data_IF_963114767160
#
_entry.id   IF_963114767160
#
_cell.length_a   1.000
_cell.length_b   1.000
_cell.length_c   1.000
_cell.angle_alpha   90.00
_cell.angle_beta   90.00
_cell.angle_gamma   90.00
#
_symmetry.space_group_name_H-M   'P 1'
#
loop_
_entity.id
_entity.type
_entity.pdbx_description
1 polymer ?
#
# COMPACT_ATOMS: atom_id res chain seq x y z
N UNK A 1 -11.39 -22.29 4.78
CA UNK A 1 -11.13 -20.44 4.73
C UNK A 1 -12.67 -20.12 4.49
N UNK A 2 -13.35 -19.29 5.01
CA UNK A 2 -14.84 -18.73 5.15
C UNK A 2 -14.40 -17.52 4.48
N UNK A 3 -15.20 -17.24 3.23
CA UNK A 3 -14.96 -16.49 2.36
C UNK A 3 -16.53 -15.49 2.82
N UNK A 4 -15.93 -13.87 3.26
CA UNK A 4 -17.06 -13.22 3.52
C UNK A 4 -17.45 -12.34 2.41
N UNK A 5 -18.24 -11.92 1.92
CA UNK A 5 -18.66 -11.00 1.35
C UNK A 5 -18.49 -9.10 2.43
N UNK A 6 -18.31 -8.29 1.74
CA UNK A 6 -17.83 -7.05 2.06
C UNK A 6 -19.19 -6.39 2.61
N UNK A 7 -20.34 -6.87 3.62
CA UNK A 7 -21.20 -6.87 3.94
C UNK A 7 -21.11 -7.90 5.35
N UNK A 8 -20.72 -8.96 4.89
CA UNK A 8 -20.94 -9.82 5.94
C UNK A 8 -19.28 -9.67 6.90
N UNK A 9 -18.38 -8.69 6.12
CA UNK A 9 -17.29 -8.54 6.85
C UNK A 9 -17.57 -7.44 8.04
N UNK A 10 -18.43 -6.42 7.54
CA UNK A 10 -18.52 -5.17 8.20
C UNK A 10 -19.05 -5.83 9.28
N UNK A 11 -19.76 -6.68 9.13
CA UNK A 11 -20.73 -7.31 10.33
C UNK A 11 -20.16 -8.16 11.61
N UNK A 12 -19.00 -8.92 11.05
CA UNK A 12 -18.20 -10.15 11.62
C UNK A 12 -17.40 -9.03 12.43
N UNK A 13 -16.55 -8.06 11.96
CA UNK A 13 -15.52 -6.93 12.55
C UNK A 13 -16.74 -6.24 14.20
N UNK A 14 -17.78 -5.49 13.84
CA UNK A 14 -18.33 -5.32 14.71
C UNK A 14 -18.80 -6.12 16.11
N UNK A 15 -18.70 -7.44 15.72
CA UNK A 15 -19.24 -8.66 16.34
C UNK A 15 -18.17 -8.99 16.77
N UNK A 16 -17.08 -9.14 16.96
CA UNK A 16 -15.69 -9.34 17.02
C UNK A 16 -14.96 -8.19 17.92
N UNK A 17 -15.00 -7.20 17.88
CA UNK A 17 -15.04 -6.46 18.60
C UNK A 17 -15.60 -6.10 19.64
N UNK A 18 -16.86 -6.72 19.79
CA UNK A 18 -17.76 -6.84 21.29
C UNK A 18 -17.32 -8.05 21.53
N UNK A 19 -17.19 -9.13 21.01
CA UNK A 19 -16.49 -10.56 21.67
C UNK A 19 -15.12 -10.62 21.76
N UNK A 20 -14.54 -10.88 22.80
CA UNK A 20 -12.99 -10.99 22.98
C UNK A 20 -13.12 -12.63 22.50
N UNK A 21 -11.67 -13.52 22.43
CA UNK A 21 -10.76 -13.82 21.22
C UNK A 21 -11.55 -15.47 21.51
N UNK A 22 -12.67 -15.56 21.20
CA UNK A 22 -13.20 -16.99 20.76
C UNK A 22 -13.88 -16.92 19.74
N UNK A 23 -13.52 -17.39 18.13
CA UNK A 23 -14.16 -18.00 16.98
C UNK A 23 -13.24 -18.68 16.29
N UNK A 24 -13.12 -20.19 15.65
CA UNK A 24 -12.46 -20.79 15.27
C UNK A 24 -12.08 -20.57 14.09
N UNK A 25 -10.41 -20.80 13.30
CA UNK A 25 -10.27 -21.15 11.77
C UNK A 25 -10.66 -22.41 11.54
N UNK A 26 -10.83 -22.30 10.08
CA UNK A 26 -10.78 -23.32 9.19
C UNK A 26 -10.64 -22.99 7.89
N UNK A 27 -9.27 -23.73 7.61
CA UNK A 27 -8.53 -23.17 6.58
C UNK A 27 -9.14 -23.83 5.16
N UNK A 28 -8.87 -23.25 4.30
CA UNK A 28 -9.81 -23.48 2.95
C UNK A 28 -8.24 -22.94 1.91
N UNK A 29 -7.46 -23.87 1.51
CA UNK A 29 -6.90 -23.35 0.21
C UNK A 29 -7.87 -23.44 -1.29
N UNK A 30 -8.18 -23.05 -2.14
CA UNK A 30 -8.37 -23.72 -3.56
C UNK A 30 -9.86 -23.08 -4.32
N UNK A 31 -10.75 -22.18 -3.42
CA UNK A 31 -12.37 -21.65 -4.24
C UNK A 31 -12.00 -20.63 -4.68
N UNK A 32 -10.81 -19.41 -4.69
CA UNK A 32 -11.21 -18.26 -4.99
C UNK A 32 -11.36 -17.28 -6.53
N UNK A 33 -10.50 -18.80 -7.03
CA UNK A 33 -10.50 -18.29 -8.91
C UNK A 33 -11.24 -18.52 -9.86
N UNK A 34 -12.49 -18.79 -9.07
CA UNK A 34 -13.80 -19.44 -10.19
C UNK A 34 -14.34 -18.04 -10.00
N UNK A 35 -14.67 -16.51 -9.29
CA UNK A 35 -15.82 -16.20 -9.40
C UNK A 35 -15.28 -14.16 -10.53
N UNK A 36 -14.12 -14.20 -10.69
CA UNK A 36 -13.45 -12.90 -11.32
C UNK A 36 -13.59 -11.61 -10.58
N UNK A 37 -13.95 -12.00 -9.01
CA UNK A 37 -13.75 -10.90 -8.10
C UNK A 37 -12.27 -10.80 -7.16
N UNK A 38 -11.48 -9.61 -7.36
CA UNK A 38 -10.35 -9.58 -6.74
C UNK A 38 -10.43 -10.11 -5.02
N UNK A 39 -9.18 -10.36 -4.75
CA UNK A 39 -9.21 -11.63 -3.25
C UNK A 39 -7.90 -10.16 -2.47
N UNK A 40 -8.71 -10.03 -1.69
CA UNK A 40 -7.70 -9.31 0.01
C UNK A 40 -7.76 -10.16 0.39
N UNK A 41 -6.05 -10.73 1.20
CA UNK A 41 -5.94 -11.52 2.11
C UNK A 41 -5.92 -10.35 3.26
N UNK A 42 -6.36 -10.73 4.75
CA UNK A 42 -6.21 -9.99 5.66
C UNK A 42 -5.78 -10.90 7.72
N UNK A 43 -4.99 -10.09 7.18
CA UNK A 43 -4.72 -11.02 9.33
C UNK A 43 -3.89 -9.78 9.98
N UNK A 44 -4.72 -9.95 11.45
CA UNK A 44 -4.64 -9.06 12.50
C UNK A 44 -3.29 -9.06 13.09
N UNK A 45 -2.73 -10.03 12.66
CA UNK A 45 -1.15 -10.41 13.20
C UNK A 45 -0.31 -9.38 13.00
N UNK A 46 0.77 -8.70 13.56
CA UNK A 46 1.52 -7.54 12.78
C UNK A 46 2.98 -8.06 13.63
N UNK A 47 3.61 -9.03 12.44
CA UNK A 47 4.89 -9.24 12.54
C UNK A 47 5.58 -9.41 11.05
N UNK A 48 7.22 -9.83 11.63
CA UNK A 48 7.72 -10.32 10.25
C UNK A 48 6.81 -11.92 9.69
N UNK A 49 6.61 -12.70 10.40
CA UNK A 49 6.21 -13.66 10.06
C UNK A 49 5.29 -13.63 9.41
N UNK A 50 4.14 -12.83 9.68
CA UNK A 50 2.48 -12.48 9.00
C UNK A 50 3.36 -11.49 8.24
N UNK A 51 3.99 -10.94 7.81
CA UNK A 51 4.32 -10.11 6.32
C UNK A 51 4.65 -10.76 5.29
N UNK A 52 6.17 -11.95 5.99
CA UNK A 52 6.12 -12.87 4.91
C UNK A 52 5.04 -13.71 4.46
N UNK A 53 4.10 -14.54 5.35
CA UNK A 53 2.85 -15.37 4.66
C UNK A 53 2.00 -14.80 4.23
N UNK A 54 2.07 -13.01 4.40
CA UNK A 54 0.64 -12.52 3.33
C UNK A 54 1.34 -12.69 2.20
N UNK A 55 2.63 -12.25 1.87
CA UNK A 55 3.64 -12.17 0.64
C UNK A 55 3.60 -13.36 -0.25
N UNK A 56 3.45 -14.30 0.45
CA UNK A 56 3.53 -15.76 -0.10
C UNK A 56 1.98 -16.54 -1.07
N UNK A 57 1.23 -15.59 -0.61
CA UNK A 57 -0.17 -15.66 -1.04
C UNK A 57 -0.44 -14.64 -2.30
N UNK A 58 0.47 -14.16 -2.36
CA UNK A 58 0.59 -13.57 -3.48
C UNK A 58 1.39 -13.08 -4.53
N UNK A 59 2.40 -13.59 -4.51
CA UNK A 59 3.57 -13.69 -5.18
C UNK A 59 4.25 -14.67 -6.55
N UNK A 60 3.33 -14.99 -6.95
CA UNK A 60 3.30 -15.77 -7.90
C UNK A 60 3.64 -15.98 -9.10
N UNK A 61 3.68 -14.79 -9.88
CA UNK A 61 3.96 -13.43 -11.18
C UNK A 61 4.74 -13.10 -10.73
N UNK A 62 5.26 -12.53 -9.52
CA UNK A 62 6.47 -11.70 -9.26
C UNK A 62 7.91 -12.98 -9.85
N UNK A 63 8.59 -12.27 -10.44
CA UNK A 63 9.71 -12.68 -11.42
C UNK A 63 10.62 -11.44 -12.01
N UNK A 64 11.50 -11.63 -12.01
CA UNK A 64 12.89 -11.22 -12.86
C UNK A 64 13.55 -10.34 -11.19
N UNK A 65 14.09 -8.84 -11.98
CA UNK A 65 14.47 -7.88 -11.05
C UNK A 65 13.31 -7.21 -10.15
N UNK A 66 13.30 -7.29 -8.91
CA UNK A 66 12.13 -6.63 -8.62
C UNK A 66 12.01 -5.54 -7.45
N UNK A 67 11.74 -4.50 -7.57
CA UNK A 67 11.64 -3.03 -7.29
C UNK A 67 10.81 -3.25 -5.99
N UNK A 68 11.43 -3.51 -4.80
CA UNK A 68 10.35 -3.65 -3.46
C UNK A 68 9.85 -2.03 -3.20
N UNK A 69 8.76 -1.32 -3.55
CA UNK A 69 8.62 -0.19 -3.28
C UNK A 69 8.12 0.19 -1.91
N UNK A 70 8.27 0.90 -1.13
CA UNK A 70 8.32 1.68 0.04
C UNK A 70 8.44 3.17 0.30
N UNK A 71 7.94 3.62 1.63
CA UNK A 71 8.47 5.13 1.77
C UNK A 71 9.25 4.62 3.19
N UNK A 72 10.40 5.15 2.56
CA UNK A 72 11.74 5.38 3.75
C UNK A 72 11.35 6.18 4.61
N UNK A 73 10.61 7.29 4.70
CA UNK A 73 10.59 8.32 5.79
C UNK A 73 11.30 9.32 5.55
N UNK A 74 10.76 10.71 6.24
CA UNK A 74 12.02 11.80 6.21
C UNK A 74 12.70 11.54 7.03
N UNK A 75 13.75 12.25 7.57
CA UNK A 75 14.58 12.47 9.21
C UNK A 75 13.69 11.58 10.38
N UNK A 76 14.38 10.80 10.66
CA UNK A 76 13.53 10.27 12.21
C UNK A 76 11.90 10.53 13.05
N UNK A 77 11.31 9.77 11.23
CA UNK A 77 10.03 9.47 11.34
C UNK A 77 9.37 8.90 12.56
N UNK A 78 8.99 8.93 13.38
CA UNK A 78 8.45 7.51 14.36
C UNK A 78 7.74 6.38 13.87
N UNK A 79 7.24 6.59 12.86
CA UNK A 79 5.96 6.01 12.60
C UNK A 79 6.17 4.95 11.79
N UNK A 80 7.22 5.12 10.69
CA UNK A 80 7.42 4.00 9.84
C UNK A 80 7.78 2.75 10.01
N UNK A 81 8.15 1.98 8.98
CA UNK A 81 7.58 0.42 9.20
C UNK A 81 9.10 -0.05 9.94
N UNK A 82 8.39 -1.14 10.35
CA UNK A 82 10.04 -1.75 11.72
C UNK A 82 10.87 -2.32 10.26
N UNK A 83 12.45 -2.14 10.68
CA UNK A 83 13.17 -2.23 9.63
C UNK A 83 13.82 -4.28 9.59
N UNK A 84 13.21 -4.57 10.26
CA UNK A 84 13.43 -5.92 10.94
C UNK A 84 12.57 -6.27 9.97
N UNK A 85 11.25 -5.92 9.64
CA UNK A 85 10.18 -6.95 8.86
C UNK A 85 10.58 -6.75 7.53
N UNK A 86 11.02 -5.45 6.98
CA UNK A 86 11.08 -5.28 5.72
C UNK A 86 12.90 -6.14 5.81
N UNK A 87 13.78 -5.93 6.10
CA UNK A 87 14.98 -6.64 5.74
C UNK A 87 14.56 -8.28 5.57
N UNK A 88 13.60 -8.94 6.13
CA UNK A 88 13.12 -10.29 6.20
C UNK A 88 12.68 -10.23 4.86
N UNK A 89 11.28 -9.54 4.58
CA UNK A 89 10.68 -9.48 3.38
C UNK A 89 11.75 -9.23 2.26
N UNK A 90 12.85 -8.72 2.31
CA UNK A 90 13.48 -8.07 1.10
C UNK A 90 14.40 -9.16 0.85
N UNK A 91 14.64 -9.87 1.71
CA UNK A 91 15.92 -11.23 1.62
C UNK A 91 15.13 -12.89 1.46
N UNK A 92 13.62 -12.67 1.61
CA UNK A 92 12.82 -13.47 0.70
C UNK A 92 12.39 -13.05 -0.78
N UNK A 93 12.26 -12.26 -1.02
CA UNK A 93 11.78 -11.68 -2.89
C UNK A 93 13.34 -11.55 -3.59
N UNK A 94 13.74 -12.40 -4.42
CA UNK A 94 13.86 -12.69 -4.99
C UNK A 94 15.16 -11.36 -5.81
N UNK A 95 16.20 -11.38 -5.41
CA UNK A 95 16.37 -9.90 -7.03
C UNK A 95 15.97 -8.70 -6.42
N UNK A 96 15.85 -8.64 -5.16
CA UNK A 96 14.69 -7.34 -4.79
C UNK A 96 15.95 -6.51 -4.78
N UNK A 97 15.44 -5.25 -4.89
CA UNK A 97 16.03 -3.70 -4.45
C UNK A 97 14.78 -2.99 -3.83
N UNK A 98 15.13 -2.15 -2.66
CA UNK A 98 14.27 -1.23 -2.14
C UNK A 98 14.11 -0.02 -3.33
N UNK A 99 13.06 0.66 -3.46
CA UNK A 99 13.19 1.60 -4.25
C UNK A 99 12.30 3.19 -4.11
N UNK A 100 12.95 4.42 -3.74
CA UNK A 100 12.66 5.34 -3.81
C UNK A 100 13.00 6.24 -4.49
N UNK A 101 11.81 7.46 -4.71
CA UNK A 101 12.54 8.94 -5.48
C UNK A 101 12.31 10.37 -5.04
N UNK A 102 13.34 11.34 -5.32
CA UNK A 102 13.77 12.24 -4.49
C UNK A 102 12.15 12.74 -4.56
N UNK A 103 12.13 14.25 -3.95
CA UNK A 103 11.14 14.41 -3.37
C UNK A 103 10.71 16.41 -3.55
N UNK A 104 9.47 16.37 -4.35
CA UNK A 104 9.44 17.74 -4.73
C UNK A 104 9.52 19.14 -4.08
N UNK A 105 9.29 18.87 -2.45
CA UNK A 105 9.48 19.68 -1.97
C UNK A 105 10.42 19.66 -0.39
N UNK A 106 10.45 20.57 -0.16
CA UNK A 106 11.51 21.35 0.80
C UNK A 106 12.24 20.12 1.65
N UNK A 107 12.96 19.35 1.39
CA UNK A 107 13.75 18.36 2.69
C UNK A 107 14.78 17.92 2.07
N UNK A 108 15.67 17.61 3.31
CA UNK A 108 17.01 16.70 2.73
C UNK A 108 17.03 15.87 1.46
N UNK A 109 15.55 15.26 1.16
CA UNK A 109 15.78 14.02 0.07
C UNK A 109 15.19 14.53 -1.02
N UNK A 110 15.30 15.74 -1.36
CA UNK A 110 14.67 16.80 -2.54
C UNK A 110 16.34 16.40 -3.50
N UNK A 111 17.82 16.15 -2.90
CA UNK A 111 18.38 15.70 -3.74
C UNK A 111 18.69 14.42 -3.29
N UNK A 112 19.61 13.65 -4.72
CA UNK A 112 19.82 12.70 -4.09
C UNK A 112 20.63 11.86 -2.79
N UNK A 113 22.15 12.78 -2.98
CA UNK A 113 23.10 13.38 -1.72
C UNK A 113 22.14 13.30 -0.56
N UNK A 114 21.17 14.24 -0.30
CA UNK A 114 20.76 14.33 0.83
C UNK A 114 19.68 12.82 1.32
N UNK A 115 19.23 12.42 0.30
CA UNK A 115 18.35 11.48 0.47
C UNK A 115 18.80 10.16 0.72
N UNK A 116 20.22 9.72 0.40
CA UNK A 116 21.08 8.74 0.47
C UNK A 116 21.20 8.86 1.87
N UNK A 117 21.68 10.14 2.95
CA UNK A 117 21.74 10.55 4.20
C UNK A 117 20.59 9.87 4.80
N UNK A 118 19.50 10.63 4.28
CA UNK A 118 18.29 10.24 5.23
C UNK A 118 17.78 8.74 5.69
N UNK A 119 17.86 8.06 4.07
CA UNK A 119 17.73 6.84 3.88
C UNK A 119 18.82 6.06 5.13
N UNK A 120 20.37 6.29 5.10
CA UNK A 120 21.07 5.85 6.52
C UNK A 120 20.50 6.00 7.65
N UNK A 121 19.81 7.68 7.70
CA UNK A 121 19.84 7.64 9.03
C UNK A 121 18.71 7.04 9.69
N UNK A 122 17.72 6.64 8.68
CA UNK A 122 16.46 6.01 9.03
C UNK A 122 16.96 4.32 9.24
N UNK A 123 18.00 3.98 8.84
CA UNK A 123 18.57 2.84 9.16
C UNK A 123 18.14 1.59 7.85
N UNK A 124 18.11 2.28 6.69
CA UNK A 124 17.86 1.43 5.24
C UNK A 124 19.26 0.95 4.77
N UNK A 125 20.74 0.50 5.83
CA UNK A 125 21.45 -0.04 5.29
C UNK A 125 22.01 -1.50 4.74
N UNK A 126 20.83 -2.23 5.16
CA UNK A 126 20.66 -3.62 5.43
C UNK A 126 20.63 -4.13 4.41
N UNK A 127 20.12 -3.28 2.73
CA UNK A 127 20.40 -3.56 1.40
C UNK A 127 20.44 -2.79 0.07
N UNK A 128 20.70 -2.64 -0.52
CA UNK A 128 20.50 -1.75 -1.41
C UNK A 128 19.49 -0.91 -1.38
N UNK A 129 19.46 0.71 -1.55
CA UNK A 129 18.26 1.32 -1.81
C UNK A 129 18.35 2.02 -3.12
N UNK A 130 17.63 2.13 -4.30
CA UNK A 130 17.87 2.70 -5.36
C UNK A 130 17.03 3.93 -5.58
N UNK A 131 17.29 5.31 -5.83
CA UNK A 131 16.46 6.21 -6.11
C UNK A 131 16.42 6.30 -7.51
N UNK A 132 15.44 6.15 -7.91
CA UNK A 132 14.64 5.63 -9.32
C UNK A 132 15.08 6.78 -10.11
N UNK A 133 15.24 8.27 -9.45
CA UNK A 133 15.33 9.46 -10.48
C UNK A 133 16.80 10.23 -9.88
N UNK A 134 17.78 9.03 -9.85
CA UNK A 134 19.08 9.75 -9.33
C UNK A 134 19.72 10.37 -11.29
N UNK A 135 19.06 9.35 -11.87
CA UNK A 135 20.12 9.53 -13.32
C UNK A 135 18.92 10.32 -14.25
N UNK A 136 17.72 11.00 -13.82
CA UNK A 136 16.76 11.56 -14.22
C UNK A 136 15.02 11.16 -14.54
N UNK A 137 14.84 11.34 -15.78
CA UNK A 137 13.33 10.74 -15.47
C UNK A 137 13.00 10.62 -17.12
N UNK A 138 11.90 9.73 -17.42
CA UNK A 138 11.20 9.58 -18.50
C UNK A 138 9.52 9.38 -18.63
N UNK A 139 9.15 9.58 -19.65
CA UNK A 139 7.37 9.57 -19.73
C UNK A 139 7.28 8.08 -19.42
N UNK A 140 6.21 8.35 -18.74
CA UNK A 140 5.33 6.83 -18.77
C UNK A 140 4.00 7.06 -18.92
N UNK A 141 3.54 6.40 -19.96
CA UNK A 141 2.27 6.21 -20.54
C UNK A 141 0.71 5.91 -19.81
N UNK A 142 -0.14 6.62 -19.77
CA UNK A 142 -1.37 6.69 -19.27
C UNK A 142 -2.49 6.52 -19.99
N UNK A 143 -2.90 5.68 -20.32
CA UNK A 143 -4.03 5.50 -20.95
C UNK A 143 -5.88 5.56 -20.60
N UNK A 144 -6.42 6.52 -21.30
CA UNK A 144 -7.68 6.37 -20.17
C UNK A 144 -7.54 7.60 -19.37
N UNK A 145 -6.90 8.22 -18.91
CA UNK A 145 -6.17 8.77 -17.20
C UNK A 145 -7.64 9.90 -17.72
N UNK A 146 -7.99 10.96 -16.39
CA UNK A 146 -8.81 12.04 -16.34
C UNK A 146 -8.35 13.06 -16.87
N UNK A 147 -7.00 13.20 -16.65
CA UNK A 147 -6.17 14.55 -16.90
C UNK A 147 -4.65 14.09 -17.25
N UNK A 148 -3.77 13.16 -16.98
CA UNK A 148 -2.72 12.86 -17.48
C UNK A 148 -2.28 11.66 -18.76
N UNK A 149 -2.03 12.03 -19.77
CA UNK A 149 -1.81 11.04 -20.50
C UNK A 149 -0.46 10.38 -20.91
N UNK A 150 0.27 11.06 -19.61
CA UNK A 150 2.07 10.49 -19.11
C UNK A 150 1.97 11.26 -18.13
N UNK A 151 3.01 10.41 -17.67
CA UNK A 151 3.63 11.33 -16.20
C UNK A 151 5.27 11.09 -16.23
N UNK A 152 5.94 11.29 -15.74
CA UNK A 152 7.59 11.54 -15.64
C UNK A 152 8.05 10.44 -14.36
N UNK A 153 8.80 9.36 -14.65
CA UNK A 153 8.78 8.24 -13.98
C UNK A 153 10.90 8.52 -13.77
N UNK A 154 11.02 7.81 -12.61
CA UNK A 154 12.68 7.91 -12.75
C UNK A 154 13.33 7.08 -13.74
N UNK A 155 14.37 7.53 -14.49
CA UNK A 155 15.04 6.48 -15.63
C UNK A 155 15.15 5.12 -15.07
N UNK A 156 15.54 4.63 -13.58
CA UNK A 156 15.74 3.29 -12.94
C UNK A 156 14.28 2.61 -12.99
N UNK A 157 13.32 3.20 -12.84
CA UNK A 157 12.08 2.38 -12.74
C UNK A 157 11.79 1.42 -13.83
N UNK A 158 12.47 1.21 -14.95
CA UNK A 158 12.45 0.78 -16.29
C UNK A 158 13.53 -0.53 -16.07
N UNK A 159 14.32 -0.86 -14.85
CA UNK A 159 15.30 -1.55 -14.97
C UNK A 159 14.65 -2.79 -14.38
N UNK A 160 13.20 -2.53 -13.65
CA UNK A 160 12.45 -3.49 -13.02
C UNK A 160 11.32 -4.23 -13.84
N UNK A 161 11.46 -5.94 -14.03
CA UNK A 161 10.61 -6.43 -13.93
C UNK A 161 9.37 -6.55 -13.33
N UNK A 162 8.91 -6.54 -11.86
CA UNK A 162 8.35 -6.75 -11.13
C UNK A 162 8.06 -5.62 -9.90
N UNK A 163 6.90 -5.75 -9.59
CA UNK A 163 6.78 -4.49 -8.18
C UNK A 163 6.41 -5.25 -6.99
N UNK A 164 7.00 -5.21 -5.79
CA UNK A 164 5.97 -5.69 -4.35
C UNK A 164 5.96 -4.31 -4.23
N UNK A 165 4.49 -3.92 -3.94
CA UNK A 165 4.12 -2.36 -3.27
C UNK A 165 3.96 -2.75 -1.65
N UNK A 166 5.18 -2.32 -1.06
CA UNK A 166 4.75 -2.55 0.74
C UNK A 166 4.35 -0.86 1.28
N UNK A 167 3.23 -1.21 1.70
CA UNK A 167 2.85 0.26 2.26
C UNK A 167 2.26 0.37 3.63
N UNK A 168 2.68 1.38 4.23
CA UNK A 168 2.27 2.17 5.43
C UNK A 168 1.12 2.45 5.11
N UNK A 169 -0.07 1.96 5.55
CA UNK A 169 -1.23 2.47 5.22
C UNK A 169 -1.50 3.60 6.73
N UNK A 170 -2.12 4.86 6.40
CA UNK A 170 -2.26 5.97 7.26
C UNK A 170 -3.18 6.82 6.67
N UNK A 171 -3.45 8.50 7.50
CA UNK A 171 -3.50 9.35 7.19
C UNK A 171 -2.54 10.15 6.26
N UNK A 172 -2.90 10.96 6.04
CA UNK A 172 -2.77 12.29 4.47
C UNK A 172 -2.67 13.27 4.63
N UNK A 173 -1.83 14.46 4.60
CA UNK A 173 -1.92 15.77 4.75
C UNK A 173 -2.99 16.48 3.73
N UNK A 174 -2.98 16.17 2.43
CA UNK A 174 -3.47 16.39 1.01
C UNK A 174 -4.11 15.35 0.62
N UNK A 175 -3.65 13.91 0.72
CA UNK A 175 -4.33 12.48 -0.19
C UNK A 175 -5.61 12.03 1.20
N UNK A 176 -5.64 13.07 2.62
CA UNK A 176 -6.72 11.99 3.14
C UNK A 176 -6.10 10.97 3.95
N UNK A 177 -5.36 10.05 3.30
CA UNK A 177 -5.29 8.97 3.49
C UNK A 177 -3.59 8.61 2.50
N UNK A 178 -2.88 7.49 2.98
CA UNK A 178 -1.93 7.16 2.14
C UNK A 178 -1.63 5.75 1.96
N UNK A 179 -2.33 5.23 0.78
CA UNK A 179 -2.92 3.79 0.79
C UNK A 179 -1.58 2.99 -0.53
N UNK A 180 -1.93 1.82 -1.26
CA UNK A 180 -0.86 1.66 -2.02
C UNK A 180 -0.99 2.15 -3.03
N UNK A 181 -2.47 3.00 -3.75
CA UNK A 181 -2.51 3.81 -5.20
C UNK A 181 -1.38 5.15 -5.02
N UNK A 182 -1.99 5.76 -3.71
CA UNK A 182 -0.39 6.84 -2.89
C UNK A 182 1.21 6.55 -3.02
N UNK A 183 1.41 5.36 -2.25
CA UNK A 183 2.45 4.58 -2.47
C UNK A 183 3.51 4.96 -3.61
N UNK A 184 2.37 4.08 -4.87
CA UNK A 184 3.54 3.97 -6.48
C UNK A 184 3.09 5.00 -7.22
N UNK A 185 1.97 5.99 -7.15
CA UNK A 185 1.78 7.01 -7.88
C UNK A 185 2.82 8.41 -7.72
N UNK A 186 2.83 8.93 -6.19
CA UNK A 186 3.78 9.34 -5.81
C UNK A 186 5.03 9.11 -5.46
N UNK A 187 5.01 7.54 -5.00
CA UNK A 187 7.00 7.24 -4.86
C UNK A 187 7.42 6.98 -6.16
N UNK A 188 6.75 7.03 -7.46
CA UNK A 188 7.36 6.32 -8.48
C UNK A 188 7.66 7.62 -9.37
N UNK A 189 6.92 8.44 -9.02
CA UNK A 189 7.23 9.54 -10.06
C UNK A 189 8.29 10.56 -9.56
N UNK A 190 8.81 11.47 -10.27
CA UNK A 190 10.11 11.44 -10.25
C UNK A 190 10.41 13.10 -9.60
N UNK A 191 10.98 13.46 -8.58
CA UNK A 191 10.67 14.70 -7.93
C UNK A 191 11.40 16.02 -8.61
N UNK A 192 11.61 16.12 -9.89
CA UNK A 192 12.18 17.13 -11.04
C UNK A 192 10.56 17.61 -11.67
N UNK A 193 9.89 16.40 -12.01
CA UNK A 193 8.96 17.03 -12.84
C UNK A 193 7.58 15.72 -12.46
N UNK A 194 7.91 14.42 -12.23
CA UNK A 194 6.80 13.65 -12.23
C UNK A 194 6.09 14.27 -10.96
N UNK A 195 6.04 14.64 -9.81
CA UNK A 195 5.65 14.80 -8.75
C UNK A 195 4.96 15.83 -8.64
N UNK A 196 5.18 16.86 -9.35
CA UNK A 196 4.30 18.26 -9.98
C UNK A 196 3.29 18.02 -10.97
N UNK A 197 3.51 17.05 -11.81
CA UNK A 197 2.05 16.53 -12.57
C UNK A 197 1.62 15.84 -11.96
N UNK A 198 1.65 15.16 -10.99
CA UNK A 198 0.72 14.44 -9.85
C UNK A 198 0.15 14.98 -9.33
N UNK A 199 0.81 16.29 -8.34
CA UNK A 199 -0.10 16.85 -7.67
C UNK A 199 -0.42 17.94 -7.91
N UNK A 200 -0.21 17.89 -9.58
CA UNK A 200 -1.61 19.28 -10.55
C UNK A 200 -1.03 20.27 -10.34
N UNK A 201 0.25 20.75 -9.98
CA UNK A 201 0.65 22.19 -9.82
C UNK A 201 1.06 22.91 -11.24
N UNK A 202 0.17 24.25 -10.83
CA UNK A 202 0.03 24.90 -11.75
C UNK A 202 1.30 25.81 -12.79
N UNK A 203 0.92 26.60 -13.54
CA UNK A 203 2.49 26.97 -14.12
C UNK A 203 2.68 28.18 -13.10
N UNK A 204 2.00 28.26 -12.29
CA UNK A 204 2.55 29.42 -11.41
C UNK A 204 3.00 28.44 -9.67
N UNK A 205 3.31 27.41 -9.63
CA UNK A 205 3.67 26.96 -8.94
C UNK A 205 2.93 26.57 -7.09
N UNK A 206 1.23 27.02 -7.21
CA UNK A 206 0.44 25.84 -6.73
C UNK A 206 0.71 24.91 -6.77
N UNK A 207 0.22 24.31 -5.60
CA UNK A 207 -0.26 22.64 -5.47
C UNK A 207 -1.72 22.60 -5.12
N UNK A 208 -1.94 21.58 -6.36
CA UNK A 208 -3.60 21.68 -6.43
C UNK A 208 -4.49 20.28 -5.18
N UNK A 209 -4.93 21.04 -4.77
CA UNK A 209 -6.07 19.91 -3.70
C UNK A 209 -7.18 19.24 -3.90
N UNK A 210 -7.69 18.65 -2.75
CA UNK A 210 -9.09 17.76 -3.28
C UNK A 210 -8.83 16.65 -4.67
N UNK A 211 -10.00 16.98 -5.51
CA UNK A 211 -10.03 15.66 -6.54
C UNK A 211 -9.53 15.67 -7.51
N UNK A 212 -9.04 16.85 -7.85
CA UNK A 212 -8.09 17.25 -9.13
C UNK A 212 -6.75 16.05 -8.49
N UNK A 213 -6.26 16.27 -7.49
CA UNK A 213 -5.24 15.61 -7.04
C UNK A 213 -5.53 14.10 -6.97
N UNK A 214 -6.40 13.79 -6.21
CA UNK A 214 -6.47 12.37 -6.06
C UNK A 214 -7.03 11.71 -7.52
N UNK A 215 -7.22 12.65 -8.68
CA UNK A 215 -7.95 11.91 -9.67
C UNK A 215 -6.22 11.81 -10.85
N UNK A 216 -5.44 12.57 -10.47
CA UNK A 216 -4.10 12.51 -10.99
C UNK A 216 -2.94 11.39 -10.54
N UNK A 217 -3.54 11.14 -8.91
CA UNK A 217 -2.59 10.01 -8.45
C UNK A 217 -3.36 9.07 -8.74
N UNK A 218 -4.60 8.67 -9.42
CA UNK A 218 -5.35 7.61 -10.11
C UNK A 218 -4.96 7.23 -11.50
N UNK A 219 -4.45 8.31 -12.32
CA UNK A 219 -3.69 8.16 -13.43
C UNK A 219 -2.39 7.70 -13.61
N UNK A 220 -1.77 8.61 -12.50
CA UNK A 220 -0.21 7.81 -12.22
C UNK A 220 -0.21 6.25 -12.16
N UNK A 221 -1.26 5.84 -11.16
CA UNK A 221 -1.57 4.60 -10.09
C UNK A 221 -1.99 3.66 -11.52
N UNK A 222 -2.21 4.31 -12.52
CA UNK A 222 -2.77 3.46 -13.85
C UNK A 222 -1.66 2.69 -15.05
N UNK A 223 -0.84 4.02 -15.30
CA UNK A 223 0.07 3.88 -15.82
C UNK A 223 1.18 2.85 -14.96
N UNK A 224 1.46 2.90 -13.89
CA UNK A 224 2.39 1.91 -13.08
C UNK A 224 1.66 0.96 -13.01
N UNK A 225 0.46 0.86 -12.84
CA UNK A 225 -0.20 -0.84 -13.44
C UNK A 225 -0.36 -1.53 -14.66
N UNK A 226 -0.65 -0.59 -15.42
CA UNK A 226 -0.77 -0.96 -16.97
C UNK A 226 0.80 -1.47 -17.55
N UNK A 227 1.74 -0.61 -17.25
CA UNK A 227 3.06 -1.29 -17.57
C UNK A 227 3.72 -2.63 -16.81
N UNK A 228 3.43 -2.92 -15.49
CA UNK A 228 3.51 -3.99 -14.56
C UNK A 228 2.89 -5.19 -15.01
N UNK A 229 1.67 -4.78 -15.26
CA UNK A 229 0.49 -5.98 -15.10
C UNK A 229 0.61 -6.87 -14.33
N UNK A 230 0.35 -8.69 -14.58
CA UNK A 230 0.66 -8.91 -13.42
C UNK A 230 1.81 -9.39 -12.33
N UNK A 231 3.09 -8.41 -12.92
CA UNK A 231 4.20 -8.54 -11.80
C UNK A 231 4.41 -7.33 -11.04
N UNK A 232 2.92 -7.26 -10.46
CA UNK A 232 2.67 -6.14 -9.51
C UNK A 232 2.10 -6.54 -8.30
N UNK A 233 2.60 -6.69 -7.04
CA UNK A 233 1.81 -7.21 -6.04
C UNK A 233 1.21 -5.94 -4.91
N UNK A 234 0.69 -5.86 -4.13
CA UNK A 234 0.41 -4.97 -2.91
C UNK A 234 0.30 -5.49 -1.40
N UNK A 235 0.59 -4.94 -0.85
CA UNK A 235 0.82 -5.17 0.95
C UNK A 235 0.52 -3.86 1.56
N UNK A 236 -0.62 -3.78 2.25
CA UNK A 236 -0.89 -2.47 3.53
C UNK A 236 -0.51 -2.97 4.66
N UNK A 237 0.23 -2.40 5.30
CA UNK A 237 0.46 -2.50 7.08
C UNK A 237 -0.88 -1.72 7.39
N UNK A 238 -1.36 -1.99 8.04
CA UNK A 238 -2.41 -1.30 9.07
C UNK A 238 -1.74 -1.13 10.47
N UNK A 239 -0.92 0.04 10.66
CA UNK A 239 -0.19 0.04 12.08
C UNK A 239 0.33 1.21 12.47
N UNK A 240 0.10 1.44 13.56
CA UNK A 240 0.51 2.95 13.97
C UNK A 240 0.05 3.93 13.38
N UNK A 241 -1.40 3.88 12.58
CA UNK A 241 -2.12 4.91 11.88
C UNK A 241 -2.48 5.90 12.42
N UNK A 242 -1.26 7.28 12.33
CA UNK A 242 -1.53 8.70 12.57
C UNK A 242 -2.39 9.37 11.81
N UNK A 243 -2.58 10.38 11.76
CA UNK A 243 -3.42 11.32 10.79
C UNK A 243 -2.63 11.96 9.41
N UNK A 244 -1.21 11.75 9.65
CA UNK A 244 -0.22 12.28 8.89
C UNK A 244 0.48 11.13 8.64
N UNK A 245 0.69 11.64 7.35
CA UNK A 245 2.42 10.39 6.74
C UNK A 245 3.36 10.79 7.27
N UNK A 246 4.24 9.70 6.93
CA UNK A 246 5.80 9.49 7.33
C UNK A 246 6.59 10.90 6.54
N UNK A 247 6.20 11.08 5.63
CA UNK A 247 6.45 12.69 5.21
C UNK A 247 6.10 13.74 6.03
N UNK A 248 5.81 13.88 7.17
CA UNK A 248 5.78 14.73 8.21
C UNK A 248 6.86 14.61 9.18
N UNK A 249 8.18 12.99 8.81
CA UNK A 249 9.04 13.26 9.77
C UNK A 249 8.95 13.30 11.77
N UNK A 250 9.49 14.09 11.86
CA UNK A 250 9.50 14.39 13.67
C UNK A 250 8.41 14.88 13.97
N UNK A 251 7.40 15.72 12.85
CA UNK A 251 6.68 16.29 12.95
C UNK A 251 5.19 15.58 12.67
N UNK A 252 5.60 14.61 12.47
CA UNK A 252 4.21 13.16 12.23
C UNK A 252 3.13 13.20 13.83
N UNK A 253 2.17 13.12 14.05
CA UNK A 253 0.86 13.07 14.54
C UNK A 253 1.32 11.66 15.68
N UNK A 254 0.91 11.39 16.86
CA UNK A 254 0.67 10.28 17.47
C UNK A 254 -0.02 9.07 16.43
N UNK A 255 0.20 7.68 16.46
CA UNK A 255 -1.35 6.97 15.74
C UNK A 255 -2.35 7.51 16.70
N UNK A 256 -3.56 7.58 16.00
CA UNK A 256 -4.97 7.85 16.84
C UNK A 256 -5.81 6.60 16.34
N UNK A 257 -5.68 5.66 15.54
CA UNK A 257 -6.09 4.31 15.65
C UNK A 257 -5.78 3.39 16.09
N UNK A 258 -6.01 2.00 16.77
CA UNK A 258 -5.80 0.64 16.84
C UNK A 258 -5.13 0.02 15.66
N UNK A 259 -4.15 -0.65 15.43
CA UNK A 259 -3.83 -1.54 15.01
C UNK A 259 -4.28 -2.31 14.46
N UNK A 260 -4.59 -2.38 13.01
CA UNK A 260 -5.68 -3.32 12.56
C UNK A 260 -5.01 -4.34 11.61
N UNK A 261 -3.56 -4.79 11.64
CA UNK A 261 -3.01 -5.64 10.73
C UNK A 261 -2.53 -5.87 9.25
N UNK A 262 -2.50 -6.63 8.58
CA UNK A 262 -1.60 -6.31 7.60
C UNK A 262 -2.62 -7.34 6.30
N UNK A 263 -3.03 -6.70 4.79
CA UNK A 263 -3.82 -7.02 3.96
C UNK A 263 -2.75 -6.85 2.73
N UNK A 264 -2.94 -8.15 1.67
CA UNK A 264 -2.35 -8.22 0.12
C UNK A 264 -3.36 -8.62 -0.18
N UNK A 265 -3.02 -8.22 -2.06
CA UNK A 265 -3.93 -8.33 -3.25
C UNK A 265 -2.52 -8.27 -4.10
N UNK A 266 -3.52 -8.75 -5.35
CA UNK A 266 -2.93 -8.29 -7.01
C UNK A 266 -3.90 -7.05 -7.54
N UNK A 267 -5.01 -7.09 -6.55
CA UNK A 267 -5.31 -5.85 -6.97
C UNK A 267 -5.38 -4.65 -6.13
N UNK A 268 -4.77 -3.21 -6.89
CA UNK A 268 -4.79 -1.87 -5.91
C UNK A 268 -5.77 -1.33 -5.32
N UNK A 269 -6.87 -1.72 -6.53
CA UNK A 269 -7.90 -0.91 -6.39
C UNK A 269 -8.69 -1.65 -4.68
N UNK A 270 -8.47 -2.86 -5.10
CA UNK A 270 -9.49 -3.42 -4.13
C UNK A 270 -8.43 -3.64 -2.69
N UNK A 271 -7.03 -3.87 -2.82
CA UNK A 271 -6.20 -3.97 -1.33
C UNK A 271 -6.76 -2.22 -0.54
N UNK A 272 -6.81 -1.61 -1.48
CA UNK A 272 -7.07 0.40 -0.83
C UNK A 272 -8.39 0.22 -0.21
N UNK A 273 -9.54 0.03 -1.42
CA UNK A 273 -10.74 -0.19 -0.84
C UNK A 273 -11.31 -1.35 0.70
N UNK A 274 -10.50 -1.70 0.69
CA UNK A 274 -11.06 -3.31 2.01
C UNK A 274 -10.12 -2.38 2.76
N UNK A 275 -8.71 -1.71 2.78
CA UNK A 275 -8.07 -1.17 3.97
C UNK A 275 -9.04 -0.02 4.46
N UNK A 276 -9.76 0.78 3.39
CA UNK A 276 -10.42 1.84 4.10
C UNK A 276 -11.79 1.27 4.75
N UNK A 277 -12.42 0.34 4.24
CA UNK A 277 -13.22 -0.38 4.44
C UNK A 277 -13.39 -0.36 5.85
N UNK A 278 -11.69 -1.58 6.32
CA UNK A 278 -11.73 -1.86 7.30
C UNK A 278 -11.47 -0.38 8.84
N UNK A 279 -11.34 0.43 8.23
CA UNK A 279 -11.07 1.82 9.34
C UNK A 279 -12.41 2.00 9.47
N UNK A 280 -13.14 2.22 8.32
CA UNK A 280 -14.73 2.50 8.85
C UNK A 280 -15.29 1.40 9.75
N UNK A 281 -14.65 0.46 9.91
CA UNK A 281 -15.97 -0.46 10.40
C UNK A 281 -15.88 0.04 11.67
N UNK A 282 -14.31 -0.06 12.25
CA UNK A 282 -14.17 0.47 13.78
C UNK A 282 -15.14 1.64 14.36
N UNK A 283 -15.20 1.45 15.76
CA UNK A 283 -16.10 2.30 16.40
C UNK A 283 -15.59 3.83 16.32
N UNK A 284 -16.88 4.71 16.27
CA UNK A 284 -16.61 5.72 16.22
C UNK A 284 -15.21 6.64 17.29
N UNK A 285 -15.53 6.49 18.61
CA UNK A 285 -14.49 6.97 19.23
C UNK A 285 -13.41 6.58 19.07
N UNK A 286 -12.95 5.42 18.05
CA UNK A 286 -11.13 5.21 17.58
C UNK A 286 -10.88 5.58 16.53
N UNK A 287 -11.71 5.47 15.02
CA UNK A 287 -12.06 5.69 13.82
C UNK A 287 -12.27 7.38 13.51
N UNK A 288 -12.47 8.10 14.08
CA UNK A 288 -12.74 9.96 14.18
C UNK A 288 -11.97 10.48 13.58
N UNK A 289 -10.87 10.41 14.11
CA UNK A 289 -9.81 11.66 14.13
C UNK A 289 -9.02 10.98 12.40
N UNK A 290 -9.23 9.75 12.27
CA UNK A 290 -8.77 9.48 10.79
C UNK A 290 -9.99 9.24 9.65
N UNK A 291 -10.81 9.18 10.09
CA UNK A 291 -12.02 9.80 9.26
C UNK A 291 -12.37 10.60 8.55
N UNK A 292 -11.96 11.67 9.75
CA UNK A 292 -12.44 13.14 9.29
C UNK A 292 -11.00 13.65 8.95
N UNK A 293 -9.76 12.66 9.01
CA UNK A 293 -8.55 13.44 7.60
C UNK A 293 -9.04 13.28 6.52
N UNK A 294 -9.58 11.53 6.64
CA UNK A 294 -9.83 10.82 4.96
C UNK A 294 -11.21 11.75 4.24
N UNK A 295 -11.87 11.94 4.91
CA UNK A 295 -13.09 13.29 4.37
C UNK A 295 -12.82 14.58 4.13
N UNK A 296 -12.30 15.42 5.27
CA UNK A 296 -11.90 16.44 4.69
C UNK A 296 -11.20 16.91 3.41
N UNK A 297 -10.30 15.66 3.34
CA UNK A 297 -9.52 16.07 2.34
C UNK A 297 -10.21 15.41 0.75
N UNK A 298 -11.15 14.85 0.94
CA UNK A 298 -11.95 14.16 0.03
C UNK A 298 -11.27 12.73 -0.22
N UNK A 299 -10.56 12.32 0.76
CA UNK A 299 -9.96 11.42 0.40
C UNK A 299 -10.03 10.00 -0.41
N UNK A 300 -11.77 9.90 -0.36
CA UNK A 300 -12.15 8.68 -1.17
C UNK A 300 -12.30 8.69 -2.72
N UNK A 301 -12.09 10.05 -3.11
CA UNK A 301 -12.09 10.00 -4.57
C UNK A 301 -11.19 9.18 -5.24
N UNK A 302 -9.63 9.29 -4.29
CA UNK A 302 -8.87 8.21 -4.58
C UNK A 302 -9.26 6.57 -5.19
N UNK A 303 -10.34 6.27 -4.78
CA UNK A 303 -11.25 5.01 -5.19
C UNK A 303 -11.78 5.18 -6.05
N UNK A 304 -13.14 6.11 -5.86
CA UNK A 304 -13.77 6.49 -7.26
C UNK A 304 -12.92 7.00 -8.60
N UNK A 305 -12.12 7.61 -8.12
CA UNK A 305 -11.33 8.43 -9.77
C UNK A 305 -10.62 6.46 -10.21
N UNK A 306 -10.05 5.49 -9.59
CA UNK A 306 -9.41 4.52 -9.89
C UNK A 306 -11.14 3.71 -10.61
N UNK A 307 -12.47 3.61 -10.14
CA UNK A 307 -13.00 3.09 -10.79
C UNK A 307 -13.92 3.48 -11.72
N UNK A 308 -13.66 5.12 -11.96
CA UNK A 308 -13.79 5.67 -13.47
C UNK A 308 -13.08 5.68 -14.20
N UNK A 309 -11.64 5.32 -14.59
CA UNK A 309 -10.89 4.89 -15.25
C UNK A 309 -10.40 3.31 -15.59
N UNK A 310 -11.58 2.71 -14.87
CA UNK A 310 -11.51 1.03 -15.51
C UNK A 310 -10.51 0.41 -14.67
N UNK A 311 -9.89 0.70 -13.57
CA UNK A 311 -9.54 -0.11 -12.90
C UNK A 311 -9.94 -1.29 -11.78
N UNK A 312 -11.58 -1.36 -11.82
CA UNK A 312 -12.12 -1.88 -10.93
C UNK A 312 -13.64 -1.47 -10.72
N UNK A 313 -13.95 -2.43 -10.15
CA UNK A 313 -14.93 -1.49 -9.43
C UNK A 313 -15.05 -1.41 -7.69
N UNK A 314 -14.53 -2.08 -7.61
CA UNK A 314 -14.09 -1.69 -5.88
C UNK A 314 -14.83 -2.97 -5.26
N UNK A 315 -14.79 -4.08 -5.60
CA UNK A 315 -15.66 -5.04 -5.19
C UNK A 315 -14.49 -6.05 -5.01
N UNK A 316 -14.41 -6.57 -3.60
CA UNK A 316 -13.55 -7.78 -3.43
C UNK A 316 -13.83 -9.02 -2.80
N UNK A 317 -13.15 -9.89 -2.51
CA UNK A 317 -13.37 -11.27 -1.40
C UNK A 317 -12.58 -11.25 -0.31
N UNK A 318 -12.85 -10.92 0.86
CA UNK A 318 -11.82 -10.83 1.89
C UNK A 318 -11.48 -12.55 2.57
N UNK A 319 -10.60 -13.02 2.67
CA UNK A 319 -10.09 -13.86 2.92
C UNK A 319 -9.04 -13.58 4.07
N UNK A 320 -9.52 -14.27 5.33
CA UNK A 320 -9.02 -14.03 6.79
C UNK A 320 -7.69 -14.88 6.84
N UNK A 321 -6.53 -14.80 7.22
CA UNK A 321 -5.67 -15.62 7.10
C UNK A 321 -5.55 -15.38 8.98
N UNK A 322 -5.34 -16.59 9.95
CA UNK A 322 -4.76 -16.80 11.00
C UNK A 322 -3.73 -17.93 10.75
N UNK A 323 -2.93 -17.63 11.99
CA UNK A 323 -1.81 -18.78 12.22
C UNK A 323 -2.52 -20.01 12.85
N UNK A 324 -1.86 -21.35 12.43
CA UNK A 324 -2.20 -22.51 13.06
C UNK A 324 -1.73 -22.48 14.16
N UNK A 325 -2.39 -22.09 15.28
CA UNK A 325 -1.87 -22.47 16.78
C UNK A 325 -0.80 -23.97 16.74
N UNK A 326 0.32 -23.70 17.90
CA UNK A 326 1.27 -24.88 17.45
C UNK A 326 0.71 -25.84 18.41
N UNK A 327 0.16 -27.09 17.98
CA UNK A 327 -0.25 -28.76 18.55
C UNK A 327 -1.31 -29.03 17.72
N UNK A 328 -2.65 -28.35 16.63
CA UNK A 328 -3.13 -28.90 16.04
C UNK A 328 -3.01 -29.80 14.76
N UNK A 329 -2.93 -31.03 15.04
CA UNK A 329 -2.91 -31.90 13.81
C UNK A 329 -3.60 -32.13 12.96
N UNK A 330 -2.92 -32.05 11.58
CA UNK A 330 -4.23 -32.52 10.38
C UNK A 330 -5.33 -33.17 10.43
N UNK A 331 -6.42 -32.40 10.18
CA UNK A 331 -7.16 -33.78 10.47
C UNK A 331 -6.86 -34.56 9.20
N UNK A 332 -7.02 -36.09 9.44
CA UNK A 332 -6.70 -37.08 8.29
C UNK A 332 -7.82 -36.88 7.36
N UNK A 333 -7.79 -37.23 6.29
CA UNK A 333 -8.73 -37.23 5.30
C UNK A 333 -9.35 -38.46 5.61
N UNK A 334 -10.20 -38.84 6.17
CA UNK A 334 -10.94 -40.23 6.13
C UNK A 334 -11.33 -40.54 4.67
N UNK A 335 -10.02 -41.34 4.19
CA UNK A 335 -10.25 -42.88 3.40
C UNK A 335 -10.38 -44.04 4.62
N UNK A 336 -11.92 -44.07 4.62
CA UNK A 336 -11.79 -46.09 4.89
C UNK A 336 -13.34 -46.26 4.49
N UNK A 337 -12.67 -47.26 3.25
CA UNK A 337 -13.46 -47.99 2.53
C UNK A 337 -14.76 -48.39 1.99
#
# INVERSE_FOLDING_TARGET
>A
MTTLSRREFLQTITAALAAGPALASHAAEGAAAASGVPVVYWTPELSSAALLRMYRLINKDITGRVALKLHTGEPDGPNILPRDWVRDLQATVPQSTIVESNVLYKSPRQTTEGHRKVIAQNGWTFCPVDILDEEGDRPLPVKGGLHLKEFMVGTHFFNYDSMVVLTHFKGHGMGGYGGSLKNISIGCASGAHGKAQVHAVTPDGQWTRGEKFMECMADAGKGIVDHFGKHIVYINVLRNMSIDCDCAGKAASQPTMPDLGIMASTDLLAIDQASIDLVYAMPDFMKHTLVNRIESRKGLRQLSAMKEIGMGDGKYQLVRILDKKPGQRPLEDGTDS
#
